data_IF_888974257692
#
_entry.id   IF_888974257692
#
_cell.length_a   1.000
_cell.length_b   1.000
_cell.length_c   1.000
_cell.angle_alpha   90.00
_cell.angle_beta   90.00
_cell.angle_gamma   90.00
#
_symmetry.space_group_name_H-M   'P 1'
#
loop_
_entity.id
_entity.type
_entity.pdbx_description
1 polymer ?
#
# COMPACT_ATOMS: atom_id res chain seq x y z
N UNK A 1 8.37 -1.58 -1.88
CA UNK A 1 9.22 -0.35 -1.63
C UNK A 1 10.16 -0.24 -2.70
N UNK A 2 10.90 0.90 -2.59
CA UNK A 2 11.95 1.30 -3.07
C UNK A 2 13.54 1.24 -2.28
N UNK A 3 14.11 1.00 -2.83
CA UNK A 3 15.44 0.96 -2.20
C UNK A 3 16.48 1.80 -2.86
N UNK A 4 17.14 2.69 -2.25
CA UNK A 4 17.85 3.35 -3.02
C UNK A 4 19.48 3.10 -2.59
N UNK A 5 20.64 3.09 -3.75
CA UNK A 5 22.05 3.23 -3.19
C UNK A 5 22.05 4.69 -2.47
N UNK A 6 23.40 4.96 -1.91
CA UNK A 6 24.14 5.89 -1.60
C UNK A 6 24.34 6.86 -2.76
N UNK A 7 24.91 6.77 -3.93
CA UNK A 7 25.04 7.44 -4.93
C UNK A 7 24.04 7.80 -5.65
N UNK A 8 22.50 7.28 -5.65
CA UNK A 8 21.28 7.91 -5.56
C UNK A 8 20.68 9.10 -5.25
N UNK A 9 21.39 9.14 -3.77
CA UNK A 9 21.07 10.41 -2.95
C UNK A 9 22.19 12.17 -3.66
N UNK A 10 22.45 12.13 -4.80
CA UNK A 10 23.13 13.43 -5.58
C UNK A 10 22.13 14.37 -5.57
N UNK A 11 22.13 15.38 -5.94
CA UNK A 11 21.18 16.71 -5.62
C UNK A 11 20.31 16.66 -7.07
N UNK A 12 19.06 17.42 -6.34
CA UNK A 12 17.84 17.25 -6.91
C UNK A 12 17.80 17.76 -8.91
N UNK A 13 18.48 17.75 -9.14
CA UNK A 13 18.58 17.97 -10.70
C UNK A 13 18.69 16.91 -11.56
N UNK A 14 18.95 15.37 -10.87
CA UNK A 14 19.04 14.08 -11.85
C UNK A 14 17.98 13.24 -11.52
N UNK A 15 16.63 14.05 -10.32
CA UNK A 15 15.83 12.63 -9.80
C UNK A 15 14.41 13.00 -10.75
N UNK A 16 14.35 12.31 -11.25
CA UNK A 16 13.52 11.00 -12.08
C UNK A 16 13.06 9.82 -11.95
N UNK A 17 12.93 9.53 -10.77
CA UNK A 17 11.60 8.45 -10.25
C UNK A 17 12.38 6.93 -10.55
N UNK A 18 13.01 6.71 -11.32
CA UNK A 18 13.33 5.19 -12.05
C UNK A 18 14.77 4.34 -11.34
N UNK A 19 15.66 5.42 -10.42
CA UNK A 19 16.70 4.15 -10.01
C UNK A 19 16.80 4.11 -8.57
N UNK A 20 17.07 2.59 -8.16
CA UNK A 20 17.16 1.81 -7.06
C UNK A 20 16.28 0.80 -7.21
N UNK A 21 16.43 0.13 -6.22
CA UNK A 21 15.93 -1.43 -6.20
C UNK A 21 14.25 -1.55 -5.64
N UNK A 22 13.95 -2.47 -6.38
CA UNK A 22 12.60 -3.15 -6.05
C UNK A 22 12.95 -3.78 -4.97
N UNK A 23 11.80 -3.35 -3.97
CA UNK A 23 11.95 -4.49 -2.73
C UNK A 23 10.22 -4.84 -2.44
N UNK A 24 9.82 -6.22 -3.04
CA UNK A 24 7.97 -7.20 -3.14
C UNK A 24 8.44 -7.73 -1.88
N UNK A 25 7.68 -7.53 -1.04
CA UNK A 25 7.33 -8.36 0.28
C UNK A 25 5.99 -9.00 0.28
N UNK A 26 6.44 -10.59 0.71
CA UNK A 26 5.54 -11.03 1.19
C UNK A 26 5.31 -11.65 2.20
N UNK A 27 4.62 -11.57 2.88
CA UNK A 27 4.33 -11.73 4.68
C UNK A 27 3.26 -12.89 4.37
N UNK A 28 3.64 -14.53 5.18
CA UNK A 28 3.01 -15.63 5.54
C UNK A 28 2.88 -15.70 6.77
N UNK A 29 1.72 -15.94 6.91
CA UNK A 29 0.98 -16.70 8.39
C UNK A 29 0.65 -18.12 8.52
N UNK A 30 1.59 -18.71 9.15
CA UNK A 30 1.09 -19.87 9.50
C UNK A 30 0.67 -20.14 10.69
N UNK A 31 -0.46 -21.09 11.01
CA UNK A 31 -0.46 -21.80 11.88
C UNK A 31 -0.39 -22.62 12.60
N UNK A 32 0.14 -23.37 13.63
CA UNK A 32 0.61 -24.77 13.88
C UNK A 32 -0.92 -24.79 14.17
N UNK A 33 -1.16 -26.31 14.30
CA UNK A 33 -2.43 -27.20 14.45
C UNK A 33 -2.77 -27.29 16.01
N UNK A 34 -1.65 -27.13 16.82
CA UNK A 34 -1.54 -27.36 18.37
C UNK A 34 -1.07 -25.86 19.28
N UNK A 35 -0.35 -25.07 18.36
CA UNK A 35 -0.18 -23.90 18.99
C UNK A 35 -0.99 -22.61 19.11
N UNK A 36 -1.03 -22.01 20.02
CA UNK A 36 -1.79 -20.88 20.04
C UNK A 36 -0.59 -19.70 19.61
N UNK A 37 0.61 -19.63 18.41
CA UNK A 37 0.90 -18.35 18.19
C UNK A 37 0.88 -19.00 16.51
N UNK A 38 0.98 -17.60 15.82
CA UNK A 38 0.98 -17.61 14.43
C UNK A 38 2.27 -17.16 14.19
N UNK A 39 3.32 -18.30 13.43
CA UNK A 39 4.59 -17.79 12.96
C UNK A 39 4.34 -17.07 11.44
N UNK A 40 5.31 -16.09 11.81
CA UNK A 40 5.67 -15.55 10.48
C UNK A 40 6.31 -15.43 9.34
N UNK A 41 6.29 -15.87 8.36
CA UNK A 41 7.39 -15.60 7.48
C UNK A 41 7.91 -14.72 6.95
N UNK A 42 8.40 -13.54 6.50
CA UNK A 42 8.68 -12.33 5.61
C UNK A 42 9.37 -12.80 4.81
N UNK A 43 8.94 -12.87 3.23
CA UNK A 43 9.70 -13.44 2.06
C UNK A 43 10.27 -11.80 1.37
N UNK A 44 11.53 -11.22 1.84
CA UNK A 44 11.45 -10.10 0.61
C UNK A 44 12.55 -9.95 -0.27
N UNK A 45 11.72 -10.37 -1.67
CA UNK A 45 12.45 -10.18 -3.01
C UNK A 45 13.04 -8.68 -3.35
N UNK A 46 14.36 -8.58 -3.58
CA UNK A 46 14.87 -7.31 -3.91
C UNK A 46 14.77 -7.86 -5.74
N UNK A 47 15.29 -6.68 -6.45
CA UNK A 47 15.15 -6.56 -8.08
C UNK A 47 15.80 -5.35 -8.75
N UNK A 48 16.39 -5.43 -9.54
CA UNK A 48 16.69 -4.30 -10.61
C UNK A 48 15.60 -4.12 -11.48
N UNK A 49 14.83 -5.12 -12.00
CA UNK A 49 14.00 -4.85 -12.48
C UNK A 49 12.81 -3.79 -11.69
N UNK A 50 12.70 -2.40 -12.72
CA UNK A 50 11.98 -1.65 -12.29
C UNK A 50 10.14 -1.86 -11.90
N UNK A 51 9.79 -2.75 -13.42
CA UNK A 51 8.35 -2.97 -13.78
C UNK A 51 7.66 -3.63 -12.65
N UNK A 52 7.08 -3.82 -11.04
CA UNK A 52 6.30 -3.82 -10.73
C UNK A 52 4.87 -4.00 -11.20
N UNK A 53 5.42 -5.34 -12.33
CA UNK A 53 3.68 -5.76 -12.78
C UNK A 53 3.06 -7.29 -12.13
N UNK A 54 1.83 -7.31 -12.90
CA UNK A 54 1.40 -8.94 -13.05
C UNK A 54 2.37 -9.91 -13.00
N UNK A 55 3.43 -10.23 -13.75
CA UNK A 55 4.24 -10.98 -13.74
C UNK A 55 5.43 -11.10 -12.93
N UNK A 56 5.65 -9.59 -12.19
CA UNK A 56 6.21 -9.83 -11.47
C UNK A 56 6.09 -9.86 -10.40
N UNK A 57 4.96 -9.70 -9.94
CA UNK A 57 3.91 -10.63 -8.63
C UNK A 57 3.78 -12.02 -8.71
N UNK A 58 3.58 -12.76 -9.81
CA UNK A 58 3.35 -14.32 -9.62
C UNK A 58 4.75 -14.66 -9.50
N UNK A 59 5.48 -14.30 -10.04
CA UNK A 59 7.40 -14.88 -9.89
C UNK A 59 7.40 -14.65 -8.12
N UNK A 60 6.90 -13.39 -7.79
CA UNK A 60 7.55 -13.46 -6.34
C UNK A 60 6.45 -14.54 -5.34
N UNK A 61 5.64 -14.95 -5.63
CA UNK A 61 4.87 -15.95 -5.49
C UNK A 61 4.88 -17.46 -5.25
N UNK A 62 5.63 -17.56 -6.64
CA UNK A 62 6.47 -18.61 -7.42
C UNK A 62 7.80 -19.11 -6.15
N UNK A 63 8.70 -17.68 -5.99
CA UNK A 63 9.33 -18.40 -4.88
C UNK A 63 9.31 -18.08 -4.01
N UNK A 64 8.21 -17.79 -2.95
CA UNK A 64 7.84 -18.19 -2.02
C UNK A 64 7.17 -19.66 -1.92
N UNK A 65 6.27 -19.91 -2.71
CA UNK A 65 6.06 -21.20 -2.91
C UNK A 65 7.21 -22.61 -3.07
N UNK A 66 8.24 -21.77 -3.63
CA UNK A 66 9.41 -23.18 -4.15
C UNK A 66 10.03 -22.71 -2.41
N UNK A 67 10.15 -22.00 -1.63
CA UNK A 67 10.84 -21.82 -0.98
C UNK A 67 9.98 -22.40 0.43
N UNK A 68 9.09 -22.43 0.80
CA UNK A 68 8.28 -23.10 1.97
C UNK A 68 8.16 -24.26 1.86
N UNK A 69 8.61 -25.07 3.16
CA UNK A 69 8.93 -25.96 3.81
C UNK A 69 7.81 -26.74 3.77
N UNK A 70 6.61 -26.72 3.98
CA UNK A 70 5.53 -27.22 4.33
C UNK A 70 4.21 -26.15 3.12
N UNK A 71 4.01 -26.82 1.96
CA UNK A 71 3.00 -25.90 1.07
C UNK A 71 1.48 -26.09 1.80
N UNK A 72 0.76 -24.98 2.22
CA UNK A 72 -0.51 -24.98 2.78
C UNK A 72 -1.22 -25.28 1.50
N UNK A 73 -2.90 -26.11 1.87
CA UNK A 73 -4.01 -26.84 0.89
C UNK A 73 -4.63 -25.67 0.54
N UNK A 74 -4.84 -24.38 1.28
CA UNK A 74 -5.26 -23.42 0.70
C UNK A 74 -4.69 -21.96 1.24
N UNK A 75 -4.94 -20.89 0.65
CA UNK A 75 -4.20 -20.11 1.00
C UNK A 75 -5.27 -18.57 1.27
N UNK A 76 -5.40 -18.21 1.83
CA UNK A 76 -6.22 -16.37 1.51
C UNK A 76 -5.45 -15.00 1.15
N UNK A 77 -5.42 -14.36 0.36
CA UNK A 77 -4.31 -13.19 0.04
C UNK A 77 -4.95 -11.80 0.39
N UNK A 78 -4.28 -11.10 1.22
CA UNK A 78 -4.72 -9.74 1.44
C UNK A 78 -3.23 -9.19 0.79
N UNK A 79 -4.15 -8.05 -0.02
CA UNK A 79 -2.77 -7.19 -0.52
C UNK A 79 -3.68 -5.81 -0.55
N UNK A 80 -2.74 -4.53 -1.16
CA UNK A 80 -3.54 -2.99 -1.71
C UNK A 80 -4.12 -3.22 -2.83
N UNK A 81 -5.13 -2.41 -3.48
CA UNK A 81 -5.26 -2.23 -4.79
C UNK A 81 -4.87 -1.77 -5.83
N UNK A 82 -3.53 -2.35 -5.70
CA UNK A 82 -2.29 -1.74 -6.38
C UNK A 82 -2.79 -2.27 -7.77
N UNK A 83 -2.66 -1.79 -8.85
CA UNK A 83 -3.00 -2.37 -10.30
C UNK A 83 -2.07 -3.97 -10.62
N UNK A 84 -1.01 -3.66 -10.28
CA UNK A 84 -0.53 -4.88 -10.81
C UNK A 84 -0.88 -6.18 -9.73
N UNK A 85 -1.53 -5.73 -8.94
CA UNK A 85 -2.53 -7.07 -8.10
C UNK A 85 -3.56 -7.19 -8.99
N UNK A 86 -4.23 -6.30 -8.80
CA UNK A 86 -5.62 -6.19 -9.49
C UNK A 86 -6.02 -6.02 -11.15
N UNK A 87 -5.20 -7.32 -11.58
CA UNK A 87 -5.60 -7.24 -12.95
C UNK A 87 -5.86 -8.46 -13.92
N UNK A 88 -6.11 -8.78 -14.60
CA UNK A 88 -6.65 -9.95 -15.26
C UNK A 88 -6.24 -11.30 -15.74
N UNK A 89 -4.40 -10.57 -15.70
CA UNK A 89 -2.70 -11.42 -15.69
C UNK A 89 -2.75 -11.99 -14.36
N UNK A 90 -3.07 -11.65 -13.68
CA UNK A 90 -2.28 -11.67 -12.08
C UNK A 90 -3.74 -12.95 -12.02
N UNK A 91 -4.81 -12.39 -12.36
CA UNK A 91 -5.76 -13.20 -11.82
C UNK A 91 -5.94 -14.87 -12.58
N UNK A 92 -5.64 -14.61 -14.29
CA UNK A 92 -5.80 -15.93 -15.04
C UNK A 92 -4.29 -16.94 -14.61
N UNK A 93 -3.25 -16.36 -13.70
CA UNK A 93 -2.21 -16.77 -13.24
C UNK A 93 -2.70 -17.58 -12.30
N UNK A 94 -2.72 -17.17 -11.05
CA UNK A 94 -3.26 -17.97 -10.06
C UNK A 94 -4.47 -18.62 -9.88
N UNK A 95 -5.20 -18.80 -11.19
CA UNK A 95 -6.02 -19.64 -11.13
C UNK A 95 -5.75 -21.10 -11.35
N UNK A 96 -4.18 -21.31 -11.85
CA UNK A 96 -3.40 -22.47 -11.81
C UNK A 96 -2.37 -22.77 -10.95
N UNK A 97 -2.62 -22.30 -9.81
CA UNK A 97 -1.67 -22.02 -8.48
C UNK A 97 -2.44 -23.18 -8.15
N UNK A 98 -3.32 -24.07 -7.88
CA UNK A 98 -4.26 -25.41 -7.85
C UNK A 98 -3.18 -26.35 -8.61
N UNK A 99 -3.48 -26.35 -9.71
CA UNK A 99 -2.51 -27.17 -10.82
C UNK A 99 -1.00 -27.26 -10.90
N UNK A 100 -0.41 -26.10 -10.28
CA UNK A 100 1.26 -26.26 -10.44
C UNK A 100 1.39 -26.64 -8.41
N UNK A 101 0.95 -26.15 -8.04
CA UNK A 101 1.07 -26.13 -6.59
C UNK A 101 0.60 -27.13 -5.69
N UNK A 102 -0.82 -27.24 -6.08
CA UNK A 102 -1.88 -28.20 -4.80
C UNK A 102 -2.11 -26.99 -3.97
N UNK A 103 -2.32 -25.56 -4.42
CA UNK A 103 -2.58 -24.61 -3.58
C UNK A 103 -4.41 -24.07 -3.70
N UNK A 104 -5.18 -24.18 -2.95
CA UNK A 104 -6.43 -23.71 -3.55
C UNK A 104 -6.08 -22.25 -3.00
N UNK A 105 -6.75 -20.95 -4.04
CA UNK A 105 -7.11 -19.89 -3.81
C UNK A 105 -8.53 -19.37 -2.59
N UNK A 106 -8.89 -19.33 -1.52
CA UNK A 106 -10.00 -19.51 -1.19
C UNK A 106 -10.18 -17.77 -1.31
N UNK A 107 -9.60 -16.96 -0.83
CA UNK A 107 -10.26 -15.44 -1.11
C UNK A 107 -8.53 -14.56 -1.36
N UNK A 108 -9.06 -13.73 -2.38
CA UNK A 108 -8.13 -12.01 -2.54
C UNK A 108 -8.90 -11.28 -1.91
N UNK A 109 -8.54 -10.72 -0.94
CA UNK A 109 -9.20 -9.25 0.04
C UNK A 109 -8.37 -8.20 -0.89
N UNK A 110 -9.07 -7.19 -0.64
CA UNK A 110 -8.05 -6.06 -1.65
C UNK A 110 -7.75 -4.91 -0.71
N UNK A 111 -7.18 -4.01 -0.36
CA UNK A 111 -7.49 -2.99 0.54
C UNK A 111 -7.96 -1.62 -0.17
N UNK A 112 -8.73 -0.91 0.55
CA UNK A 112 -8.98 0.35 0.01
C UNK A 112 -7.87 1.48 0.10
N UNK A 113 -8.11 1.98 -1.10
CA UNK A 113 -7.16 3.24 -0.46
C UNK A 113 -6.53 4.07 0.74
N UNK A 114 -5.72 4.08 1.61
CA UNK A 114 -5.72 4.62 2.75
C UNK A 114 -6.86 4.10 3.70
N UNK A 115 -7.41 3.19 3.35
CA UNK A 115 -8.28 2.63 4.94
C UNK A 115 -7.16 1.49 5.88
N UNK A 116 -6.40 1.60 5.33
CA UNK A 116 -5.65 0.40 6.58
C UNK A 116 -3.97 0.23 6.31
N UNK A 117 -3.28 0.30 7.22
CA UNK A 117 -1.60 -0.17 7.44
C UNK A 117 -1.19 -1.71 7.91
N UNK A 118 -1.15 -2.37 7.51
CA UNK A 118 -0.80 -3.41 7.03
C UNK A 118 0.47 -3.38 8.26
N UNK A 119 0.43 -5.09 8.44
CA UNK A 119 2.06 -5.86 8.98
C UNK A 119 2.72 -5.62 8.22
N UNK A 120 2.78 -5.28 6.70
CA UNK A 120 3.95 -5.39 5.72
C UNK A 120 4.42 -3.85 5.80
N UNK A 121 3.71 -2.85 5.99
CA UNK A 121 3.86 -1.10 6.01
C UNK A 121 4.48 -1.75 7.44
N UNK A 122 4.59 -1.87 8.63
CA UNK A 122 4.78 -1.95 10.20
C UNK A 122 6.67 -3.02 9.65
N UNK A 123 6.54 -3.79 8.73
CA UNK A 123 8.16 -4.60 8.66
C UNK A 123 8.85 -3.80 7.40
N UNK A 124 8.57 -3.14 6.31
CA UNK A 124 8.86 -1.86 5.32
C UNK A 124 9.01 -0.86 6.28
N UNK A 125 8.99 -0.31 7.09
CA UNK A 125 9.41 0.76 8.27
C UNK A 125 10.68 -0.17 9.36
N UNK A 126 10.50 -1.57 9.75
CA UNK A 126 11.70 -1.97 9.93
C UNK A 126 12.53 -2.38 9.07
N UNK A 127 12.86 -2.52 8.21
CA UNK A 127 13.94 -2.56 6.80
C UNK A 127 14.10 -1.16 6.67
N UNK A 128 13.57 -0.29 6.99
CA UNK A 128 14.22 1.86 6.20
C UNK A 128 14.83 1.41 7.36
N UNK A 129 14.52 1.51 8.62
CA UNK A 129 15.54 1.85 9.68
C UNK A 129 16.20 1.12 9.88
N UNK A 130 16.51 -0.41 9.35
CA UNK A 130 17.98 -1.02 9.54
C UNK A 130 18.55 -0.62 8.35
N UNK A 131 18.31 -0.77 7.18
CA UNK A 131 19.15 0.18 5.99
C UNK A 131 19.84 1.73 6.18
N UNK A 132 18.87 2.62 7.33
CA UNK A 132 19.20 3.39 7.67
C UNK A 132 20.30 3.34 8.96
N UNK A 133 20.21 2.24 9.93
CA UNK A 133 21.26 2.29 10.40
C UNK A 133 22.88 2.02 10.01
N UNK A 134 22.35 0.90 8.88
CA UNK A 134 23.57 0.15 8.08
C UNK A 134 24.63 1.36 7.44
N UNK A 135 23.41 2.24 6.89
CA UNK A 135 24.16 3.38 6.45
C UNK A 135 24.68 4.50 7.33
N UNK A 136 24.48 4.64 8.61
CA UNK A 136 24.61 5.48 9.15
C UNK A 136 26.30 5.00 10.03
N UNK A 137 26.59 3.61 10.02
CA UNK A 137 27.88 3.23 10.86
C UNK A 137 29.22 3.31 9.86
N UNK A 138 28.58 3.91 8.61
CA UNK A 138 29.71 4.07 7.47
C UNK A 138 29.42 2.83 6.05
N UNK A 139 28.88 1.86 6.17
CA UNK A 139 28.67 0.87 5.12
C UNK A 139 27.67 1.46 4.06
N UNK A 140 28.13 0.81 2.68
CA UNK A 140 26.85 1.65 1.53
C UNK A 140 26.54 0.58 0.88
N UNK A 141 25.69 0.97 0.71
CA UNK A 141 24.32 0.49 -0.41
C UNK A 141 24.97 0.09 -2.06
N UNK A 142 25.83 -0.62 -2.35
CA UNK A 142 26.55 -0.77 -3.72
C UNK A 142 25.70 -2.09 -4.63
N UNK A 143 25.61 -3.01 -3.67
CA UNK A 143 24.90 -4.46 -4.33
C UNK A 143 23.77 -5.02 -3.65
N UNK A 144 22.98 -5.68 -4.02
CA UNK A 144 21.96 -6.70 -3.72
C UNK A 144 22.52 -6.82 -1.91
N UNK A 145 23.26 -7.94 -2.05
CA UNK A 145 23.93 -8.60 -0.80
C UNK A 145 24.20 -7.18 -0.04
N UNK A 146 24.29 -6.21 0.08
CA UNK A 146 24.48 -4.93 0.84
C UNK A 146 23.15 -5.01 1.51
N UNK A 147 21.89 -4.91 0.58
CA UNK A 147 20.57 -5.20 1.53
C UNK A 147 20.84 -6.35 2.13
N UNK A 148 20.76 -7.29 1.70
CA UNK A 148 20.98 -8.33 2.99
C UNK A 148 21.42 -8.36 3.99
N UNK A 149 22.85 -7.88 4.32
CA UNK A 149 23.49 -7.63 5.36
C UNK A 149 23.04 -6.72 6.52
N UNK A 150 22.36 -5.24 5.94
CA UNK A 150 21.49 -4.27 6.08
C UNK A 150 20.26 -5.01 6.99
N UNK A 151 19.97 -5.81 6.30
CA UNK A 151 18.33 -6.28 7.16
C UNK A 151 18.20 -7.41 7.85
N UNK A 152 19.75 -7.83 8.28
CA UNK A 152 20.24 -9.04 9.11
C UNK A 152 19.71 -9.03 10.50
N UNK A 153 19.14 -10.37 10.80
CA UNK A 153 18.35 -9.75 12.38
C UNK A 153 17.54 -9.37 12.69
N UNK A 154 16.68 -9.15 11.50
CA UNK A 154 15.16 -8.99 11.10
C UNK A 154 14.34 -10.13 11.87
N UNK A 155 13.56 -10.28 12.47
CA UNK A 155 13.06 -11.61 13.00
C UNK A 155 12.19 -12.29 11.57
N UNK A 156 11.97 -13.02 11.67
CA UNK A 156 11.32 -14.36 10.31
C UNK A 156 12.17 -13.62 9.03
N UNK A 157 12.91 -13.06 9.04
CA UNK A 157 13.32 -12.39 7.50
C UNK A 157 14.03 -13.27 6.38
N UNK A 158 13.23 -13.43 5.45
CA UNK A 158 14.39 -13.95 4.20
C UNK A 158 14.01 -13.08 3.05
N UNK A 159 15.71 -12.57 2.74
CA UNK A 159 16.50 -12.02 1.48
C UNK A 159 16.57 -12.50 0.89
N UNK A 160 16.12 -12.65 -1.01
CA UNK A 160 16.44 -13.29 -1.98
C UNK A 160 16.46 -12.31 -3.31
N UNK A 161 17.19 -12.06 -4.37
CA UNK A 161 17.24 -11.37 -5.79
C UNK A 161 16.41 -12.33 -6.10
N UNK A 162 15.26 -11.70 -6.92
CA UNK A 162 14.52 -12.03 -8.08
C UNK A 162 14.45 -11.12 -9.42
N UNK A 163 14.79 -11.75 -10.09
CA UNK A 163 14.43 -11.34 -11.82
C UNK A 163 13.79 -12.29 -12.46
N UNK A 164 12.49 -12.17 -12.77
CA UNK A 164 11.42 -12.42 -13.84
C UNK A 164 12.03 -12.54 -14.87
N UNK A 165 11.58 -13.62 -15.54
CA UNK A 165 12.09 -13.85 -16.72
C UNK A 165 10.85 -13.60 -17.48
N UNK A 166 11.14 -12.30 -18.23
CA UNK A 166 10.60 -11.15 -19.16
C UNK A 166 11.70 -12.02 -20.37
N UNK A 167 10.64 -13.20 -21.07
CA UNK A 167 10.94 -13.23 -22.41
C UNK A 167 11.47 -12.34 -23.34
N UNK A 168 12.45 -11.68 -22.97
CA UNK A 168 12.83 -10.37 -24.13
C UNK A 168 12.46 -10.22 -25.90
N UNK A 169 11.67 -9.63 -25.68
CA UNK A 169 11.21 -9.34 -27.42
C UNK A 169 11.97 -8.67 -28.35
N UNK A 170 13.55 -8.11 -27.11
CA UNK A 170 14.74 -7.51 -28.37
C UNK A 170 16.13 -8.31 -28.25
N UNK A 171 15.96 -8.99 -28.75
CA UNK A 171 17.56 -9.01 -29.73
C UNK A 171 17.84 -10.51 -30.33
N UNK A 172 17.23 -10.59 -31.82
CA UNK A 172 17.73 -11.42 -32.95
C UNK A 172 16.56 -11.34 -33.71
N UNK A 173 16.90 -11.15 -35.31
CA UNK A 173 16.87 -11.48 -36.34
C UNK A 173 16.23 -12.55 -36.31
N UNK A 174 15.32 -13.29 -36.28
CA UNK A 174 14.79 -14.29 -36.28
C UNK A 174 13.09 -14.63 -36.48
N UNK A 175 12.44 -14.90 -37.03
CA UNK A 175 10.75 -14.92 -36.75
C UNK A 175 10.48 -16.06 -35.76
N UNK A 176 10.51 -16.25 -34.87
CA UNK A 176 9.65 -16.83 -33.75
C UNK A 176 8.85 -16.36 -32.95
N UNK A 177 7.81 -15.28 -33.52
CA UNK A 177 6.90 -14.80 -32.35
C UNK A 177 6.41 -15.76 -31.55
N UNK A 178 6.84 -15.89 -30.32
CA UNK A 178 5.99 -16.32 -28.99
C UNK A 178 4.79 -15.51 -29.24
N UNK A 179 3.70 -15.30 -29.53
CA UNK A 179 2.84 -14.35 -29.47
C UNK A 179 2.46 -14.52 -27.94
N UNK A 180 2.93 -13.52 -27.11
CA UNK A 180 2.12 -12.98 -26.25
C UNK A 180 0.98 -13.44 -25.77
N UNK A 181 0.18 -14.12 -25.06
CA UNK A 181 -1.35 -14.94 -24.97
C UNK A 181 -2.23 -13.22 -24.71
N UNK A 182 -2.93 -13.58 -25.33
CA UNK A 182 -4.11 -12.30 -25.65
C UNK A 182 -5.13 -12.36 -24.06
N UNK A 183 -4.90 -12.09 -23.43
CA UNK A 183 -5.49 -12.00 -21.76
C UNK A 183 -6.62 -11.33 -22.15
N UNK A 184 -7.65 -11.58 -21.66
CA UNK A 184 -9.15 -10.58 -22.17
C UNK A 184 -9.16 -9.50 -20.73
N UNK A 185 -9.61 -8.36 -21.30
CA UNK A 185 -9.58 -7.03 -20.03
C UNK A 185 -10.85 -7.53 -19.05
N UNK A 186 -11.01 -7.88 -18.04
CA UNK A 186 -12.28 -8.46 -17.44
C UNK A 186 -13.02 -6.89 -16.80
N UNK A 187 -14.26 -6.63 -17.65
CA UNK A 187 -14.52 -5.58 -17.02
C UNK A 187 -14.91 -5.40 -15.90
N UNK A 188 -14.72 -3.98 -15.29
CA UNK A 188 -15.01 -3.37 -14.08
C UNK A 188 -14.79 -4.83 -13.08
N UNK A 189 -13.23 -5.00 -13.20
CA UNK A 189 -12.05 -5.65 -12.10
C UNK A 189 -12.21 -4.82 -11.04
N UNK A 190 -11.63 -3.54 -11.58
CA UNK A 190 -11.09 -2.51 -10.24
C UNK A 190 -11.74 -2.14 -9.69
N UNK A 191 -13.50 -2.52 -9.63
CA UNK A 191 -14.76 -2.57 -9.04
C UNK A 191 -15.11 -3.38 -7.81
N UNK A 192 -14.19 -4.28 -7.81
CA UNK A 192 -14.15 -5.41 -6.94
C UNK A 192 -13.30 -5.87 -5.82
N UNK A 193 -13.69 -5.62 -4.78
CA UNK A 193 -12.95 -5.54 -3.70
C UNK A 193 -12.93 -6.71 -3.36
N UNK A 194 -14.12 -7.73 -3.66
CA UNK A 194 -13.71 -9.46 -2.97
C UNK A 194 -14.04 -9.63 -4.46
N UNK A 195 -13.36 -11.04 -4.22
CA UNK A 195 -13.37 -12.21 -6.10
C UNK A 195 -13.22 -13.62 -5.40
N UNK A 196 -14.22 -14.35 -5.92
CA UNK A 196 -14.61 -16.11 -6.06
C UNK A 196 -14.62 -16.26 -7.54
N UNK A 197 -13.62 -17.23 -8.04
CA UNK A 197 -13.28 -17.53 -9.05
C UNK A 197 -14.49 -17.94 -9.81
N UNK A 198 -14.67 -17.92 -10.58
CA UNK A 198 -15.37 -17.95 -12.30
C UNK A 198 -14.31 -18.93 -13.13
N UNK A 199 -15.07 -19.90 -13.75
CA UNK A 199 -14.68 -20.85 -14.77
C UNK A 199 -14.25 -20.60 -16.16
N UNK A 200 -12.82 -20.31 -16.18
CA UNK A 200 -12.57 -19.97 -17.98
C UNK A 200 -12.37 -18.35 -18.39
N UNK A 201 -11.58 -17.88 -17.83
CA UNK A 201 -11.83 -16.42 -18.48
C UNK A 201 -10.47 -16.58 -19.65
N UNK A 202 -9.57 -17.43 -20.03
CA UNK A 202 -8.87 -17.48 -21.09
C UNK A 202 -8.78 -18.60 -22.18
N UNK A 203 -7.88 -18.43 -23.25
CA UNK A 203 -8.21 -19.28 -24.50
C UNK A 203 -7.00 -20.12 -24.78
N UNK A 204 -5.88 -19.54 -23.95
CA UNK A 204 -4.56 -20.79 -24.48
C UNK A 204 -3.90 -20.71 -23.03
N UNK A 205 -3.69 -22.20 -22.93
CA UNK A 205 -2.65 -22.63 -21.56
C UNK A 205 -1.56 -21.46 -21.38
N UNK A 206 -1.30 -20.75 -20.47
CA UNK A 206 -0.58 -19.95 -19.25
C UNK A 206 0.51 -20.52 -19.03
N UNK A 207 1.58 -20.06 -18.91
CA UNK A 207 2.99 -20.84 -18.55
C UNK A 207 3.43 -20.09 -17.49
N UNK A 208 3.77 -21.21 -16.46
CA UNK A 208 4.14 -20.97 -15.01
C UNK A 208 5.60 -20.13 -15.05
N UNK A 209 5.33 -18.93 -14.41
CA UNK A 209 6.88 -18.41 -14.13
C UNK A 209 7.84 -18.87 -13.76
N UNK A 210 8.61 -18.90 -14.17
CA UNK A 210 9.91 -19.03 -14.12
C UNK A 210 11.37 -18.50 -13.89
N UNK A 211 10.81 -17.09 -12.22
CA UNK A 211 11.90 -16.35 -12.86
C UNK A 211 13.72 -16.93 -12.02
N UNK A 212 14.56 -15.88 -12.15
CA UNK A 212 16.03 -16.59 -11.79
C UNK A 212 15.61 -15.73 -10.21
N UNK A 213 15.95 -17.01 -8.66
CA UNK A 213 16.10 -16.78 -7.93
C UNK A 213 17.38 -16.85 -7.00
N UNK A 214 17.93 -15.95 -6.71
CA UNK A 214 18.90 -16.19 -5.51
C UNK A 214 18.31 -16.85 -4.19
N UNK A 215 20.03 -18.09 -3.58
CA UNK A 215 19.31 -18.42 -2.47
C UNK A 215 19.14 -17.53 -1.38
N UNK A 216 18.07 -18.20 -0.82
CA UNK A 216 17.64 -17.08 0.59
C UNK A 216 18.19 -17.11 1.62
N UNK A 217 18.52 -15.70 2.40
CA UNK A 217 18.96 -15.55 3.69
C UNK A 217 18.10 -16.25 4.62
N UNK A 218 18.90 -16.99 5.46
CA UNK A 218 18.14 -17.45 6.88
C UNK A 218 17.36 -16.58 7.82
N UNK A 219 16.43 -16.75 8.21
CA UNK A 219 16.31 -15.73 9.46
C UNK A 219 17.17 -16.25 10.45
N UNK A 220 17.75 -15.72 11.30
CA UNK A 220 18.25 -15.75 12.61
C UNK A 220 17.80 -15.96 13.70
N UNK A 221 16.37 -15.35 13.78
CA UNK A 221 15.35 -15.40 14.57
C UNK A 221 13.64 -15.44 14.31
N UNK A 222 13.11 -16.57 14.92
CA UNK A 222 11.65 -17.23 14.67
C UNK A 222 10.65 -15.40 14.81
N UNK A 223 10.13 -15.56 13.55
CA UNK A 223 8.64 -14.27 13.88
C UNK A 223 7.58 -14.85 14.67
N UNK A 224 7.51 -14.72 16.08
CA UNK A 224 5.85 -15.57 16.28
C UNK A 224 5.06 -14.41 17.09
N UNK A 225 3.75 -14.30 16.69
CA UNK A 225 2.32 -13.65 17.22
C UNK A 225 1.67 -14.76 18.32
N UNK A 226 1.59 -14.55 19.61
CA UNK A 226 0.47 -14.83 20.42
C UNK A 226 -0.53 -14.98 19.73
N UNK A 227 -1.73 -15.77 19.69
CA UNK A 227 -3.47 -15.95 19.79
C UNK A 227 -3.69 -16.01 21.34
N UNK A 228 -4.05 -14.80 21.35
CA UNK A 228 -4.79 -14.83 22.66
C UNK A 228 -6.38 -15.37 22.80
N UNK A 229 -6.87 -16.02 23.69
CA UNK A 229 -8.30 -16.75 23.80
C UNK A 229 -8.70 -16.16 24.88
N UNK A 230 -9.98 -15.25 24.93
CA UNK A 230 -10.46 -15.08 26.10
C UNK A 230 -12.07 -15.10 25.66
N UNK A 231 -12.73 -15.73 26.69
CA UNK A 231 -14.42 -15.97 26.10
C UNK A 231 -14.91 -16.34 25.28
N UNK A 232 -14.47 -18.05 24.32
CA UNK A 232 -15.15 -17.96 23.29
C UNK A 232 -14.98 -17.11 22.35
N UNK A 233 -14.27 -16.47 22.21
CA UNK A 233 -13.78 -15.23 20.91
C UNK A 233 -12.35 -15.38 20.58
N UNK A 234 -12.02 -15.62 19.75
CA UNK A 234 -10.04 -15.35 19.60
C UNK A 234 -10.00 -13.78 19.69
N UNK A 235 -8.88 -13.86 20.68
CA UNK A 235 -8.84 -12.18 20.99
C UNK A 235 -7.26 -12.13 20.59
N UNK A 236 -6.41 -11.78 19.58
CA UNK A 236 -4.87 -11.54 19.30
C UNK A 236 -4.62 -10.38 20.34
N UNK A 237 -4.40 -10.89 21.80
CA UNK A 237 -3.54 -10.18 22.37
C UNK A 237 -2.21 -9.52 22.22
N UNK A 238 -2.68 -7.69 21.34
CA UNK A 238 -1.58 -6.62 21.61
C UNK A 238 -1.64 -5.87 22.89
N UNK A 239 -0.93 -6.74 23.82
CA UNK A 239 -0.57 -5.72 25.05
C UNK A 239 1.01 -5.56 24.54
N UNK A 240 0.96 -3.97 24.15
CA UNK A 240 1.45 -2.89 24.71
C UNK A 240 1.38 -1.69 24.71
N UNK A 241 1.98 -1.11 25.75
CA UNK A 241 0.70 0.41 26.54
C UNK A 241 1.34 1.42 24.90
N UNK A 242 0.15 1.97 24.51
CA UNK A 242 -0.18 3.10 23.76
C UNK A 242 -1.64 3.17 22.46
N UNK A 243 -2.07 3.48 22.75
CA UNK A 243 -3.36 3.96 21.96
C UNK A 243 -5.01 2.84 22.05
N UNK A 244 -5.84 2.96 22.52
CA UNK A 244 -7.36 2.37 22.90
C UNK A 244 -8.49 2.16 21.63
N UNK A 245 -7.89 3.20 20.58
CA UNK A 245 -9.17 2.84 19.49
C UNK A 245 -8.81 2.13 18.29
N UNK A 246 -7.03 1.87 17.77
CA UNK A 246 -7.06 1.46 17.11
C UNK A 246 -7.23 -0.75 16.57
N UNK A 247 -7.70 -1.37 18.26
CA UNK A 247 -8.18 -2.41 18.27
C UNK A 247 -9.16 -3.02 17.70
N UNK A 248 -9.91 -2.66 17.83
CA UNK A 248 -11.97 -2.85 17.42
C UNK A 248 -11.65 -3.29 16.41
N UNK A 249 -10.92 -2.52 14.82
CA UNK A 249 -11.09 -2.43 13.74
C UNK A 249 -10.04 -3.96 13.26
N UNK A 250 -9.39 -3.97 13.69
CA UNK A 250 -8.26 -5.06 13.72
C UNK A 250 -9.31 -6.74 13.89
N UNK A 251 -9.95 -6.80 14.96
CA UNK A 251 -10.72 -7.48 15.62
C UNK A 251 -11.63 -8.32 14.71
N UNK A 252 -12.21 -7.63 13.75
CA UNK A 252 -13.49 -7.68 13.18
C UNK A 252 -12.89 -8.73 12.08
N UNK A 253 -11.70 -8.30 11.19
CA UNK A 253 -11.32 -8.96 10.26
C UNK A 253 -10.91 -10.48 10.88
N UNK A 254 -10.42 -10.63 11.93
CA UNK A 254 -10.24 -11.89 12.15
C UNK A 254 -11.57 -13.16 12.62
N UNK A 255 -12.45 -12.87 13.17
CA UNK A 255 -13.46 -13.26 13.26
C UNK A 255 -13.99 -13.42 12.16
N UNK A 256 -14.07 -13.18 10.81
CA UNK A 256 -14.50 -13.45 9.99
C UNK A 256 -13.67 -14.53 9.44
N UNK A 257 -12.51 -14.80 9.27
CA UNK A 257 -11.81 -15.82 9.02
C UNK A 257 -11.81 -17.25 10.18
N UNK A 258 -12.35 -17.10 10.89
CA UNK A 258 -12.48 -18.24 12.50
C UNK A 258 -14.16 -18.71 12.21
N UNK A 259 -14.90 -17.97 11.69
CA UNK A 259 -16.24 -18.53 11.86
C UNK A 259 -17.15 -19.38 10.80
N UNK A 260 -15.87 -19.68 9.82
CA UNK A 260 -16.63 -21.02 8.63
C UNK A 260 -16.05 -22.47 8.90
N UNK A 261 -16.09 -22.74 10.24
CA UNK A 261 -15.60 -23.99 10.94
C UNK A 261 -16.55 -24.63 11.02
N UNK A 262 -17.86 -25.13 10.03
CA UNK A 262 -18.88 -26.17 9.95
C UNK A 262 -18.38 -27.09 9.15
N UNK A 263 -18.66 -28.16 8.91
CA UNK A 263 -18.80 -28.75 7.69
C UNK A 263 -20.35 -28.85 7.02
N UNK A 264 -20.23 -28.07 6.63
CA UNK A 264 -21.30 -27.84 5.44
C UNK A 264 -21.74 -29.40 4.61
N UNK A 265 -22.74 -30.27 4.83
CA UNK A 265 -23.18 -31.07 4.25
C UNK A 265 -23.61 -31.42 2.56
N UNK A 266 -23.16 -32.10 1.70
CA UNK A 266 -22.95 -31.12 0.68
C UNK A 266 -24.34 -31.25 -0.33
N UNK A 267 -25.36 -31.32 0.62
CA UNK A 267 -27.25 -31.24 -0.60
C UNK A 267 -27.83 -29.99 0.27
N UNK A 268 -27.30 -28.75 0.54
CA UNK A 268 -28.31 -27.92 0.46
C UNK A 268 -27.96 -26.65 -0.01
N UNK A 269 -28.93 -27.10 -1.23
CA UNK A 269 -29.03 -25.34 -2.21
C UNK A 269 -29.90 -24.63 -1.79
N UNK A 270 -30.13 -23.27 -2.19
CA UNK A 270 -31.02 -22.32 -1.83
C UNK A 270 -31.11 -21.89 -0.36
N UNK A 271 -30.94 -20.26 -0.47
CA UNK A 271 -31.91 -19.49 -0.86
C UNK A 271 -30.67 -18.14 -0.42
N UNK A 272 -31.12 -17.12 -1.31
CA UNK A 272 -30.65 -15.36 -1.14
C UNK A 272 -30.97 -15.48 0.34
N UNK A 273 -29.23 -14.56 1.22
CA UNK A 273 -29.69 -13.91 2.04
C UNK A 273 -28.74 -12.90 1.24
N UNK A 274 -29.40 -12.05 0.96
CA UNK A 274 -28.25 -10.59 0.56
C UNK A 274 -27.82 -9.82 2.51
N UNK A 275 -26.91 -9.72 2.28
CA UNK A 275 -26.13 -9.86 3.06
C UNK A 275 -25.51 -8.29 3.27
N UNK A 276 -26.29 -7.72 3.98
CA UNK A 276 -26.60 -6.02 4.18
C UNK A 276 -25.08 -5.68 5.09
N UNK A 277 -24.19 -4.70 4.16
CA UNK A 277 -23.15 -4.80 4.72
C UNK A 277 -22.87 -3.39 5.90
N UNK A 278 -24.20 -2.47 5.72
CA UNK A 278 -23.96 -1.79 6.69
C UNK A 278 -24.43 -2.42 8.41
N UNK A 279 -25.38 -3.46 8.38
CA UNK A 279 -25.21 -4.19 9.97
C UNK A 279 -23.92 -4.92 10.18
N UNK A 280 -23.09 -4.94 9.16
CA UNK A 280 -21.32 -5.93 9.43
C UNK A 280 -20.43 -5.31 10.11
N UNK A 281 -20.39 -3.98 9.72
CA UNK A 281 -18.86 -3.24 10.12
C UNK A 281 -19.87 -1.90 11.14
N UNK A 282 -19.11 -1.60 11.88
CA UNK A 282 -19.84 -0.88 13.04
C UNK A 282 -19.17 0.41 13.22
N UNK A 283 -18.05 0.92 12.43
CA UNK A 283 -17.50 2.07 12.53
C UNK A 283 -18.19 2.67 11.47
N UNK A 284 -17.81 3.69 11.31
CA UNK A 284 -19.33 4.68 10.77
C UNK A 284 -18.33 4.79 9.12
N UNK A 285 -18.63 4.82 8.11
CA UNK A 285 -17.90 5.27 6.58
C UNK A 285 -17.55 6.55 6.87
N UNK A 286 -15.83 6.34 6.52
CA UNK A 286 -14.71 7.59 6.64
C UNK A 286 -14.23 7.61 7.93
N UNK A 287 -13.81 6.78 8.76
CA UNK A 287 -13.20 7.46 10.20
C UNK A 287 -11.78 7.20 10.05
N UNK A 288 -11.15 6.99 9.04
CA UNK A 288 -9.66 6.70 8.75
C UNK A 288 -9.97 7.89 7.48
N UNK A 289 -10.56 8.39 6.92
CA UNK A 289 -10.05 9.61 6.30
C UNK A 289 -9.35 10.61 6.94
N UNK A 290 -8.24 11.41 5.92
CA UNK A 290 -7.34 12.18 6.28
C UNK A 290 -8.14 13.54 6.76
N UNK A 291 -9.21 13.66 6.41
CA UNK A 291 -10.31 14.78 7.36
C UNK A 291 -10.41 14.35 8.77
N UNK A 292 -10.73 13.22 8.40
CA UNK A 292 -11.01 12.84 10.34
C UNK A 292 -10.08 12.34 11.02
N UNK A 293 -8.70 12.23 10.53
CA UNK A 293 -7.78 12.01 10.95
C UNK A 293 -6.95 13.06 12.10
N UNK A 294 -7.05 13.01 13.73
CA UNK A 294 -6.49 13.51 14.51
C UNK A 294 -4.79 13.48 14.99
N UNK A 295 -4.67 14.43 13.86
CA UNK A 295 -2.98 14.39 14.29
C UNK A 295 -2.71 15.33 15.44
N UNK A 296 -1.69 14.37 15.95
CA UNK A 296 -1.46 15.06 17.49
C UNK A 296 -0.44 16.33 16.41
N UNK A 297 -0.57 17.36 17.12
CA UNK A 297 0.04 18.83 17.17
C UNK A 297 1.00 19.00 15.75
N UNK A 298 0.54 18.94 14.30
CA UNK A 298 1.05 19.37 13.35
C UNK A 298 0.50 20.34 12.79
N UNK A 299 0.29 21.56 13.26
CA UNK A 299 -0.06 22.47 12.65
C UNK A 299 0.05 23.81 13.40
N UNK A 300 1.41 24.62 12.93
CA UNK A 300 0.93 25.75 13.15
C UNK A 300 -0.15 26.70 13.56
N UNK A 301 -0.19 27.96 14.05
CA UNK A 301 -1.28 28.48 14.13
C UNK A 301 -2.10 28.88 13.07
N UNK A 302 -3.19 28.22 13.26
CA UNK A 302 -4.14 28.06 12.09
C UNK A 302 -4.99 29.27 12.05
N UNK A 303 -4.83 29.94 10.44
CA UNK A 303 -5.44 31.23 10.28
C UNK A 303 -6.59 31.31 10.34
N UNK A 304 -6.63 32.26 11.25
CA UNK A 304 -7.97 33.43 11.28
C UNK A 304 -9.55 32.93 10.90
N UNK A 305 -10.49 32.87 10.59
CA UNK A 305 -11.40 32.44 9.32
C UNK A 305 -11.44 34.16 9.11
N UNK A 306 -11.97 34.76 9.88
CA UNK A 306 -11.97 36.49 9.03
C UNK A 306 -10.91 36.87 8.27
N UNK A 307 -9.31 36.81 8.56
CA UNK A 307 -8.22 36.76 7.61
C UNK A 307 -8.30 36.20 6.26
N UNK A 308 -8.80 34.76 6.32
CA UNK A 308 -8.96 34.21 5.31
C UNK A 308 -10.15 34.46 4.56
N UNK A 309 -11.25 35.00 5.06
CA UNK A 309 -12.34 35.50 4.31
C UNK A 309 -11.87 36.96 3.30
N UNK A 310 -11.06 37.70 3.99
CA UNK A 310 -10.44 39.00 3.40
C UNK A 310 -9.63 38.38 2.07
N UNK A 311 -8.74 37.41 2.64
CA UNK A 311 -8.02 36.78 1.51
C UNK A 311 -8.95 36.45 0.16
N UNK A 312 -9.41 35.51 0.54
CA UNK A 312 -10.69 34.94 -0.50
C UNK A 312 -11.39 36.33 -1.72
N UNK A 313 -11.98 37.61 -0.71
CA UNK A 313 -12.32 38.53 -0.96
C UNK A 313 -11.51 39.28 -1.93
N UNK A 314 -9.67 39.48 -1.53
CA UNK A 314 -9.16 40.18 -2.35
C UNK A 314 -8.32 39.58 -3.59
N UNK A 315 -8.33 38.47 -3.43
CA UNK A 315 -8.52 37.42 -4.61
C UNK A 315 -9.42 37.28 -5.55
N UNK A 316 -10.61 37.23 -5.09
CA UNK A 316 -11.94 37.45 -6.17
C UNK A 316 -12.36 38.73 -6.58
N UNK A 317 -11.80 39.41 -5.90
CA UNK A 317 -11.89 40.86 -6.62
C UNK A 317 -10.93 41.39 -7.65
N UNK A 318 -9.83 40.64 -7.38
CA UNK A 318 -8.67 40.58 -8.89
C UNK A 318 -8.81 39.71 -9.74
N UNK A 319 -9.84 39.02 -9.64
CA UNK A 319 -9.84 38.07 -11.00
C UNK A 319 -11.53 38.91 -11.44
N UNK A 320 -11.94 39.96 -10.46
CA UNK A 320 -13.30 40.32 -11.63
C UNK A 320 -12.74 41.86 -12.57
N UNK A 321 -11.69 42.48 -11.37
CA UNK A 321 -10.89 43.43 -12.57
C UNK A 321 -9.16 43.56 -11.94
N UNK A 322 -9.01 43.24 -13.08
CA UNK A 322 -7.26 43.30 -12.92
C UNK A 322 -6.82 44.61 -12.46
N UNK A 323 -7.12 45.36 -12.43
CA UNK A 323 -6.83 46.47 -11.53
C UNK A 323 -6.64 46.96 -10.11
N UNK A 324 -7.55 45.39 -9.41
CA UNK A 324 -7.85 45.20 -7.97
C UNK A 324 -6.74 43.94 -7.72
N UNK A 325 -5.89 43.72 -8.91
CA UNK A 325 -5.33 42.29 -8.42
C UNK A 325 -3.70 42.32 -7.60
N UNK A 326 -4.26 42.14 -6.59
CA UNK A 326 -3.34 41.99 -5.14
C UNK A 326 -1.92 40.65 -5.16
N UNK A 327 -0.81 41.77 -4.88
CA UNK A 327 -0.27 40.36 -4.71
C UNK A 327 0.51 40.00 -3.17
N UNK A 328 0.89 38.90 -2.89
CA UNK A 328 0.84 38.53 -1.75
C UNK A 328 1.58 39.59 -0.56
N UNK A 329 2.42 41.07 -0.72
CA UNK A 329 2.89 42.02 -0.42
C UNK A 329 1.64 42.55 0.17
N UNK A 330 1.27 42.59 -1.36
CA UNK A 330 -0.06 44.35 -1.36
C UNK A 330 -1.69 43.60 -0.17
N UNK A 331 -1.52 42.27 -0.27
CA UNK A 331 -2.48 41.80 0.68
C UNK A 331 -2.10 41.94 2.02
N UNK A 332 -0.84 41.71 2.18
CA UNK A 332 -0.49 41.66 3.52
C UNK A 332 -0.71 43.52 4.08
N UNK A 333 -0.41 44.29 2.92
CA UNK A 333 -0.64 45.51 3.76
C UNK A 333 -1.61 46.20 3.78
N UNK A 334 -3.28 45.55 3.05
CA UNK A 334 -4.09 45.85 3.39
C UNK A 334 -4.77 45.13 4.93
N UNK A 335 -3.80 43.74 4.82
CA UNK A 335 -4.55 43.17 6.02
C UNK A 335 -3.73 44.03 7.58
N UNK A 336 -2.75 45.30 7.39
CA UNK A 336 -2.17 46.07 8.06
C UNK A 336 -3.47 46.87 8.23
N UNK A 337 -3.76 47.23 7.42
CA UNK A 337 -4.59 48.62 7.58
C UNK A 337 -5.91 48.03 8.78
N UNK A 338 -6.18 46.61 8.68
CA UNK A 338 -7.50 46.64 9.98
C UNK A 338 -6.54 46.08 10.79
N UNK A 339 -5.47 45.79 11.09
CA UNK A 339 -4.90 46.04 12.20
C UNK A 339 -4.72 47.53 13.24
N UNK A 340 -4.68 47.97 12.55
CA UNK A 340 -4.32 49.69 12.40
C UNK A 340 -5.79 49.91 13.23
N UNK A 341 -6.81 49.99 12.85
CA UNK A 341 -8.75 49.97 12.73
C UNK A 341 -8.74 49.32 13.99
N UNK A 342 -8.00 48.05 14.62
CA UNK A 342 -8.03 47.17 15.62
C UNK A 342 -9.02 46.01 15.64
N UNK A 343 -9.33 46.02 14.23
CA UNK A 343 -9.84 44.64 13.84
C UNK A 343 -9.18 43.25 14.34
N UNK A 344 -7.90 43.54 14.05
CA UNK A 344 -6.95 42.20 14.01
C UNK A 344 -5.93 42.61 15.03
N UNK A 345 -5.49 41.53 15.67
CA UNK A 345 -3.88 41.37 16.62
C UNK A 345 -2.95 41.74 15.05
N UNK A 346 -2.02 41.81 15.45
CA UNK A 346 -0.35 41.79 14.52
C UNK A 346 -0.12 40.48 14.33
N UNK A 347 -0.34 39.47 15.58
CA UNK A 347 0.16 38.06 15.59
C UNK A 347 -1.10 37.81 14.99
N UNK A 348 -2.19 37.79 14.28
CA UNK A 348 -3.19 36.88 13.61
C UNK A 348 -2.71 37.42 12.01
N UNK A 349 -1.99 37.94 11.45
CA UNK A 349 -1.79 38.17 10.16
C UNK A 349 -0.51 37.35 10.04
N UNK A 350 -1.00 36.38 8.79
CA UNK A 350 0.30 35.68 7.94
C UNK A 350 1.43 36.14 7.54
N UNK A 351 2.74 35.50 7.57
CA UNK A 351 3.65 36.17 6.92
C UNK A 351 3.44 35.88 5.46
N UNK A 352 4.03 36.71 4.87
CA UNK A 352 4.00 37.17 2.92
C UNK A 352 4.00 35.43 2.27
N UNK A 353 5.37 35.07 2.94
CA UNK A 353 5.37 33.77 2.43
C UNK A 353 4.27 32.79 2.74
N UNK A 354 3.20 33.00 3.85
CA UNK A 354 2.43 31.71 3.84
C UNK A 354 0.83 32.24 3.42
N UNK A 355 1.06 34.00 2.92
CA UNK A 355 -0.39 34.21 1.96
C UNK A 355 0.07 33.97 0.36
N UNK A 356 1.64 34.24 0.25
CA UNK A 356 2.28 33.41 -1.07
C UNK A 356 1.56 32.02 -1.65
N UNK A 357 1.72 31.21 -0.48
CA UNK A 357 1.21 29.98 -0.71
C UNK A 357 -0.06 29.37 -0.46
N UNK A 358 -0.93 30.16 0.00
CA UNK A 358 -1.92 30.42 0.32
C UNK A 358 -2.90 30.52 -0.59
N UNK A 359 -2.01 31.72 -1.83
CA UNK A 359 -3.06 32.43 -3.25
C UNK A 359 -2.73 30.97 -4.25
N UNK A 360 -1.34 30.38 -4.48
CA UNK A 360 -0.96 29.24 -5.49
C UNK A 360 -1.86 28.04 -4.81
N UNK A 361 -2.38 27.63 -3.72
CA UNK A 361 -3.40 26.90 -3.59
C UNK A 361 -4.59 27.37 -3.48
N UNK A 362 -5.10 28.28 -3.24
CA UNK A 362 -6.12 28.94 -3.55
C UNK A 362 -6.61 28.82 -5.11
N UNK A 363 -5.87 29.53 -5.91
CA UNK A 363 -5.96 29.52 -7.19
C UNK A 363 -5.70 28.36 -8.06
N UNK A 364 -5.44 27.53 -7.85
CA UNK A 364 -5.15 25.89 -8.02
C UNK A 364 -6.85 25.05 -8.27
N UNK A 365 -6.95 25.08 -6.93
CA UNK A 365 -8.17 24.71 -6.29
C UNK A 365 -9.50 25.42 -7.32
N UNK A 366 -9.84 26.77 -7.24
CA UNK A 366 -10.10 27.84 -7.79
C UNK A 366 -10.37 27.45 -8.99
N UNK A 367 -9.36 26.97 -10.05
CA UNK A 367 -9.02 26.73 -11.31
C UNK A 367 -10.15 24.72 -11.87
N UNK A 368 -9.67 24.01 -10.51
CA UNK A 368 -10.26 22.91 -10.51
C UNK A 368 -11.72 22.38 -10.13
N UNK A 369 -12.18 23.59 -9.53
CA UNK A 369 -13.46 23.27 -9.43
C UNK A 369 -14.14 24.57 -10.76
N UNK A 370 -13.84 25.60 -11.40
CA UNK A 370 -14.01 25.77 -12.52
C UNK A 370 -14.16 24.84 -14.10
N UNK A 371 -13.57 23.76 -13.82
CA UNK A 371 -13.37 22.96 -14.63
C UNK A 371 -13.96 21.36 -14.34
N UNK A 372 -14.86 21.18 -13.43
CA UNK A 372 -15.65 20.44 -12.89
C UNK A 372 -16.83 20.79 -13.50
N UNK A 373 -17.43 21.96 -13.48
CA UNK A 373 -18.92 22.29 -14.15
C UNK A 373 -19.27 22.30 -15.34
N UNK A 374 -17.94 21.89 -16.51
CA UNK A 374 -17.76 21.98 -17.89
C UNK A 374 -18.17 20.71 -18.46
#
# INVERSE_FOLDING_TARGET
MRILPQSARETKQDFFGKRGWTLHTILIFMRETNSNKLDIGAYDHWSLDTKQDAWFTASAFEAVFETISKRPKWIKVISDNGPHYHNSELMAIVSYWHTWYDIEVRSWLFLEPGEAKTMVDSHHASITHAIKRYLRIGCDLSSGDDIAQAAKGLSGTSLANLEPNRNDDSEGHEKNKRKKSKIKTIKGISKLFYWKWPSKLWNTPLHQPQPSISQNTTPETQWTMPIAVESGKLIISLHWHIYYEITYARLKILDEILTNEQPNDPNSFNSEEEIDIDQKFPLAKGWALKGNQKLGGRGGKRMKKEVKALLELFFLNGNRRSEDRMNAQSMRDELLKHVEAGEFEEEDIPKVNTIQNWINTYARVFKERATEHD
#
